data_IF_644121586882
#
_entry.id   IF_644121586882
#
_cell.length_a   1.000
_cell.length_b   1.000
_cell.length_c   1.000
_cell.angle_alpha   90.00
_cell.angle_beta   90.00
_cell.angle_gamma   90.00
#
_symmetry.space_group_name_H-M   'P 1'
#
loop_
_entity.id
_entity.type
_entity.pdbx_description
1 polymer ?
#
# COMPACT_ATOMS: atom_id res chain seq x y z
N UNK A 1 3.22 23.06 8.99
CA UNK A 1 3.06 21.98 7.95
C UNK A 1 1.36 21.89 7.37
N UNK A 2 1.10 21.85 6.47
CA UNK A 2 -0.60 22.05 5.56
C UNK A 2 -0.53 20.22 6.10
N UNK A 3 -1.69 20.47 6.79
CA UNK A 3 -1.92 18.97 7.19
C UNK A 3 -2.48 18.19 6.65
N UNK A 4 -1.36 16.61 6.53
CA UNK A 4 -1.25 15.77 5.87
C UNK A 4 -2.23 14.62 7.29
N UNK A 5 -3.51 15.28 7.04
CA UNK A 5 -4.34 14.83 8.33
C UNK A 5 -4.25 13.22 7.77
N UNK A 6 -4.26 12.48 9.22
CA UNK A 6 -4.24 11.07 9.13
C UNK A 6 -5.68 10.25 8.61
N UNK A 7 -6.70 10.98 7.50
CA UNK A 7 -7.46 10.26 7.02
C UNK A 7 -7.11 10.33 5.32
N UNK A 8 -6.27 11.23 5.24
CA UNK A 8 -5.46 10.84 3.66
C UNK A 8 -5.11 9.82 3.18
N UNK A 9 -4.12 8.91 4.00
CA UNK A 9 -3.55 7.96 3.71
C UNK A 9 -4.77 6.81 3.62
N UNK A 10 -5.69 6.71 4.20
CA UNK A 10 -7.03 6.08 4.49
C UNK A 10 -7.96 6.20 3.17
N UNK A 11 -7.85 7.58 2.30
CA UNK A 11 -8.23 7.57 0.94
C UNK A 11 -7.52 7.55 -0.16
N UNK A 12 -6.38 7.39 -0.10
CA UNK A 12 -5.21 6.84 -0.76
C UNK A 12 -5.29 5.38 -0.96
N UNK A 13 -5.31 4.66 0.53
CA UNK A 13 -5.97 2.98 0.52
C UNK A 13 -6.98 2.84 -0.21
N UNK A 14 -8.34 3.67 -0.18
CA UNK A 14 -9.46 3.30 -0.71
C UNK A 14 -9.65 3.86 -2.25
N UNK A 15 -8.60 4.70 -2.67
CA UNK A 15 -8.13 5.05 -4.29
C UNK A 15 -7.28 3.73 -4.75
N UNK A 16 -6.64 3.06 -3.88
CA UNK A 16 -5.85 2.04 -4.37
C UNK A 16 -7.03 0.86 -4.47
N UNK A 17 -7.75 0.61 -3.30
CA UNK A 17 -8.89 -0.24 -3.35
C UNK A 17 -10.31 0.17 -4.71
N UNK A 18 -10.27 1.00 -5.11
CA UNK A 18 -11.02 1.22 -6.22
C UNK A 18 -10.83 0.91 -7.88
N UNK A 19 -9.44 0.77 -7.38
CA UNK A 19 -8.30 0.48 -8.93
C UNK A 19 -8.17 -0.83 -8.80
N UNK A 20 -7.97 -1.56 -7.74
CA UNK A 20 -8.06 -2.92 -7.46
C UNK A 20 -9.64 -3.81 -7.69
N UNK A 21 -10.70 -3.22 -6.97
CA UNK A 21 -12.49 -3.42 -6.57
C UNK A 21 -13.32 -2.41 -7.32
N UNK A 22 -13.83 -2.43 -8.65
CA UNK A 22 -14.78 -1.39 -9.28
C UNK A 22 -15.87 -1.87 -8.37
N UNK A 23 -16.15 -2.62 -7.76
CA UNK A 23 -17.98 -3.34 -7.79
C UNK A 23 -17.72 -3.46 -5.76
N UNK A 24 -18.82 -2.41 -5.94
CA UNK A 24 -18.98 -2.38 -4.29
C UNK A 24 -19.67 -3.42 -3.14
N UNK A 25 -19.32 -4.62 -2.50
CA UNK A 25 -19.46 -5.09 -1.71
C UNK A 25 -18.91 -5.37 -0.67
N UNK A 26 -18.67 -4.65 0.48
CA UNK A 26 -18.03 -4.72 1.71
C UNK A 26 -18.65 -5.15 3.33
N UNK A 27 -18.94 -6.08 3.70
CA UNK A 27 -19.21 -6.47 5.21
C UNK A 27 -17.83 -6.97 5.66
N UNK A 28 -17.86 -6.44 7.43
CA UNK A 28 -16.82 -6.11 7.96
C UNK A 28 -16.71 -7.66 9.01
N UNK A 29 -15.46 -8.21 8.83
CA UNK A 29 -15.62 -9.44 9.32
C UNK A 29 -14.09 -9.28 10.67
N UNK A 30 -15.22 -8.65 11.76
CA UNK A 30 -14.60 -8.89 13.25
C UNK A 30 -14.39 -10.69 13.28
N UNK A 31 -12.72 -11.20 13.60
CA UNK A 31 -12.54 -12.21 14.53
C UNK A 31 -13.40 -13.03 14.50
N UNK A 32 -13.11 -14.78 14.14
CA UNK A 32 -13.02 -15.73 15.05
C UNK A 32 -12.02 -16.61 14.23
N UNK A 33 -11.13 -17.06 14.92
CA UNK A 33 -10.26 -18.04 15.17
C UNK A 33 -11.73 -19.72 15.78
N UNK A 34 -11.50 -20.56 14.82
CA UNK A 34 -11.64 -22.38 15.42
C UNK A 34 -11.97 -22.82 14.29
N UNK A 35 -10.92 -24.02 14.38
CA UNK A 35 -11.20 -25.65 14.39
C UNK A 35 -11.72 -26.07 12.92
N UNK A 36 -10.86 -27.23 12.69
CA UNK A 36 -10.80 -27.73 11.52
C UNK A 36 -11.84 -28.87 11.24
N UNK A 37 -12.11 -29.85 10.49
CA UNK A 37 -13.03 -31.38 10.65
C UNK A 37 -13.84 -31.75 10.57
N UNK A 38 -15.21 -30.79 9.81
CA UNK A 38 -15.96 -31.58 8.85
C UNK A 38 -16.57 -31.15 7.42
N UNK A 39 -16.43 -32.09 6.37
CA UNK A 39 -17.38 -31.53 5.44
C UNK A 39 -16.59 -31.34 3.95
N UNK A 40 -15.77 -31.88 3.63
CA UNK A 40 -14.97 -32.05 2.40
C UNK A 40 -15.98 -32.33 1.35
N UNK A 41 -17.36 -32.91 1.27
CA UNK A 41 -17.74 -32.98 -0.23
C UNK A 41 -19.09 -32.21 -0.31
N UNK A 42 -19.18 -31.25 0.57
CA UNK A 42 -19.89 -30.41 0.09
C UNK A 42 -19.60 -28.94 0.01
N UNK A 43 -18.42 -28.66 -0.48
CA UNK A 43 -17.68 -27.16 -0.40
C UNK A 43 -17.38 -27.07 -2.36
N UNK A 44 -18.20 -27.60 -2.93
CA UNK A 44 -17.83 -27.60 -4.43
C UNK A 44 -18.54 -26.35 -4.79
N UNK A 45 -19.38 -26.09 -4.31
CA UNK A 45 -20.86 -24.82 -4.84
C UNK A 45 -20.74 -23.40 -4.12
N UNK A 46 -20.23 -23.57 -2.61
CA UNK A 46 -19.97 -22.77 -2.20
C UNK A 46 -18.03 -22.58 -1.50
N UNK A 47 -16.92 -23.16 -2.16
CA UNK A 47 -16.00 -22.27 -2.51
C UNK A 47 -15.98 -21.29 -3.54
N UNK A 48 -16.92 -21.30 -4.58
CA UNK A 48 -17.60 -20.59 -5.59
C UNK A 48 -17.31 -19.08 -5.25
N UNK A 49 -18.66 -19.12 -4.10
CA UNK A 49 -19.03 -17.57 -3.38
C UNK A 49 -17.81 -16.82 -2.95
N UNK A 50 -16.81 -17.71 -2.29
CA UNK A 50 -16.31 -17.54 -0.91
C UNK A 50 -15.06 -16.98 -1.78
N UNK A 51 -14.59 -17.51 -3.01
CA UNK A 51 -13.58 -16.96 -3.92
C UNK A 51 -13.75 -15.64 -4.27
N UNK A 52 -14.96 -15.38 -4.17
CA UNK A 52 -15.17 -13.83 -4.69
C UNK A 52 -15.49 -13.14 -3.84
N UNK A 53 -15.19 -13.54 -2.41
CA UNK A 53 -15.81 -12.34 -1.58
C UNK A 53 -14.71 -11.75 -0.61
N UNK A 54 -13.41 -13.03 -0.59
CA UNK A 54 -12.07 -12.71 -0.64
C UNK A 54 -11.57 -11.27 -1.17
N UNK A 55 -11.25 -10.03 -0.64
CA UNK A 55 -10.39 -9.14 -1.23
C UNK A 55 -8.94 -9.40 -1.54
N UNK A 56 -8.23 -9.65 -2.58
CA UNK A 56 -6.81 -9.84 -2.83
C UNK A 56 -6.29 -9.56 -1.85
N UNK A 57 -5.09 -10.23 -0.99
CA UNK A 57 -3.87 -9.44 -0.71
C UNK A 57 -3.14 -8.41 -1.46
N UNK A 58 -2.38 -7.70 -1.11
CA UNK A 58 -1.65 -6.37 -1.80
C UNK A 58 -0.47 -6.96 -0.77
N UNK A 59 0.45 -6.58 -1.35
CA UNK A 59 1.73 -7.18 -0.87
C UNK A 59 2.22 -5.66 -1.14
N UNK A 60 2.98 -4.96 -0.38
CA UNK A 60 3.70 -3.89 -0.16
C UNK A 60 5.06 -3.75 0.18
N UNK A 61 6.11 -3.72 -1.17
CA UNK A 61 7.46 -3.69 -0.22
C UNK A 61 8.03 -2.19 -0.06
N UNK A 62 8.18 -1.76 1.09
CA UNK A 62 9.05 -0.87 1.64
C UNK A 62 10.06 -0.65 1.16
N UNK A 63 10.95 -0.39 0.08
CA UNK A 63 12.47 -0.08 0.39
C UNK A 63 13.01 1.07 0.65
N UNK A 64 14.47 1.27 0.80
CA UNK A 64 14.99 2.31 1.22
C UNK A 64 14.66 3.44 0.01
N UNK A 65 15.08 2.97 -1.01
CA UNK A 65 15.02 4.05 -2.08
C UNK A 65 13.78 4.29 -3.06
N UNK A 66 13.34 2.60 -3.62
CA UNK A 66 11.91 2.36 -4.23
C UNK A 66 11.15 1.23 -3.24
N UNK A 67 10.13 1.86 -3.30
CA UNK A 67 9.44 0.39 -3.11
C UNK A 67 8.21 0.01 -4.20
N UNK A 68 7.82 -1.34 -4.13
CA UNK A 68 6.73 -1.49 -5.54
C UNK A 68 5.56 -2.39 -4.50
N UNK A 69 4.72 -2.83 -5.08
CA UNK A 69 3.16 -3.16 -5.07
C UNK A 69 2.50 -4.02 -5.82
N UNK A 70 2.55 -5.24 -5.16
CA UNK A 70 2.35 -6.73 -5.80
C UNK A 70 0.46 -7.00 -4.98
N UNK A 71 -0.25 -7.66 -6.58
CA UNK A 71 -1.37 -8.32 -5.55
C UNK A 71 -1.09 -9.76 -5.82
N UNK A 72 -1.89 -10.83 -4.99
CA UNK A 72 -2.20 -11.69 -5.46
C UNK A 72 -3.20 -11.84 -6.08
N UNK A 73 -3.98 -12.85 -7.64
CA UNK A 73 -4.93 -12.53 -8.39
C UNK A 73 -5.05 -13.51 -9.62
N UNK A 74 -6.27 -14.51 -9.99
CA UNK A 74 -5.61 -15.15 -10.74
C UNK A 74 -4.75 -16.04 -10.52
N UNK A 75 -4.74 -16.83 -9.42
CA UNK A 75 -3.75 -17.51 -8.92
C UNK A 75 -2.41 -17.15 -9.35
N UNK A 76 -1.68 -16.03 -9.37
CA UNK A 76 -0.22 -15.42 -9.35
C UNK A 76 -0.42 -14.00 -9.04
N UNK A 77 0.94 -13.99 -8.63
CA UNK A 77 1.34 -12.36 -8.52
C UNK A 77 1.56 -11.51 -9.34
N UNK A 78 0.66 -10.87 -9.68
CA UNK A 78 0.86 -9.56 -10.32
C UNK A 78 1.51 -8.01 -9.61
N UNK A 79 2.57 -7.47 -10.54
CA UNK A 79 3.20 -5.94 -10.14
C UNK A 79 2.17 -5.17 -10.09
N UNK A 80 1.88 -3.62 -9.35
CA UNK A 80 0.91 -3.00 -9.94
C UNK A 80 1.90 -1.79 -10.05
N UNK A 81 1.76 -1.14 -11.58
CA UNK A 81 2.22 -0.05 -12.03
C UNK A 81 1.96 1.19 -11.09
N UNK A 82 2.57 1.98 -10.89
CA UNK A 82 2.34 3.22 -10.54
C UNK A 82 1.60 4.19 -11.87
N UNK A 83 0.96 5.81 -11.52
CA UNK A 83 0.58 6.10 -12.33
C UNK A 83 1.18 6.96 -13.66
N UNK A 84 2.78 6.48 -13.77
CA UNK A 84 3.01 6.73 -14.47
C UNK A 84 3.79 5.74 -15.60
N UNK A 85 3.26 4.56 -15.10
CA UNK A 85 3.47 3.22 -15.59
C UNK A 85 4.55 2.42 -15.30
N UNK A 86 5.32 2.93 -13.92
CA UNK A 86 6.57 1.89 -13.56
C UNK A 86 5.92 1.13 -12.47
N UNK A 87 6.90 0.02 -12.65
CA UNK A 87 6.72 -1.15 -11.88
C UNK A 87 7.40 -1.05 -9.66
N UNK A 88 7.45 0.42 -10.02
CA UNK A 88 8.64 0.67 -8.73
C UNK A 88 8.28 2.05 -8.83
N UNK A 89 8.00 2.64 -7.57
CA UNK A 89 7.66 4.29 -6.91
C UNK A 89 8.72 4.23 -6.27
N UNK A 90 9.86 5.88 -6.26
CA UNK A 90 10.74 6.24 -4.95
C UNK A 90 9.90 6.12 -4.05
N UNK A 91 10.88 6.21 -3.29
CA UNK A 91 10.18 6.09 -1.61
C UNK A 91 11.19 7.95 -1.09
N UNK A 92 9.96 8.67 -1.67
CA UNK A 92 10.73 10.09 -2.01
C UNK A 92 8.83 10.95 -1.55
N UNK A 93 9.02 11.79 -0.50
CA UNK A 93 7.97 12.89 -0.18
C UNK A 93 8.43 14.11 -0.30
N UNK A 94 7.89 15.07 -0.75
CA UNK A 94 8.13 16.21 -0.51
C UNK A 94 7.40 17.12 -0.53
N UNK A 95 7.21 17.82 0.87
CA UNK A 95 6.18 18.79 1.34
C UNK A 95 6.43 19.95 0.31
N UNK A 96 5.13 20.70 0.02
CA UNK A 96 5.30 21.89 -0.78
C UNK A 96 4.37 22.76 0.43
N UNK A 97 3.97 24.26 -0.21
CA UNK A 97 3.04 25.12 0.86
C UNK A 97 1.76 24.29 1.04
N UNK A 98 1.43 23.67 -0.51
CA UNK A 98 -0.28 23.21 -0.73
C UNK A 98 -0.37 21.72 -0.87
N UNK A 99 0.44 21.04 -0.93
CA UNK A 99 0.40 19.27 -1.13
C UNK A 99 1.42 18.67 -0.50
N UNK A 100 1.47 17.62 -0.35
CA UNK A 100 2.28 16.32 -0.33
C UNK A 100 2.53 15.53 -1.74
N UNK A 101 3.28 15.70 -2.14
CA UNK A 101 4.27 15.19 -3.54
C UNK A 101 4.55 13.47 -3.10
N UNK A 102 4.96 12.56 -3.72
CA UNK A 102 5.18 11.32 -3.52
C UNK A 102 5.31 10.55 -4.09
N UNK A 103 6.36 9.77 -4.54
CA UNK A 103 6.86 8.87 -5.86
C UNK A 103 7.76 10.14 -6.63
N UNK A 104 7.71 9.78 -7.84
CA UNK A 104 8.52 10.31 -8.92
C UNK A 104 8.06 11.92 -8.90
N UNK A 105 6.82 12.22 -8.52
CA UNK A 105 7.09 13.34 -8.51
C UNK A 105 7.40 14.19 -7.51
N UNK A 106 8.11 13.62 -5.70
CA UNK A 106 8.57 14.09 -5.42
C UNK A 106 10.20 14.14 -5.28
N UNK A 107 10.51 12.87 -6.18
CA UNK A 107 11.70 12.84 -6.62
C UNK A 107 12.63 13.97 -8.02
N UNK A 108 11.61 14.35 -8.40
CA UNK A 108 11.67 14.96 -9.17
C UNK A 108 12.34 16.74 -8.63
N UNK A 109 11.63 16.88 -7.62
CA UNK A 109 11.69 17.92 -6.67
C UNK A 109 13.00 17.95 -5.45
N UNK A 110 13.58 17.23 -5.98
CA UNK A 110 14.94 16.93 -4.73
C UNK A 110 15.85 18.16 -5.04
N UNK A 111 15.95 18.23 -6.49
CA UNK A 111 17.21 19.35 -6.89
C UNK A 111 16.49 20.61 -6.60
N UNK A 112 15.25 21.38 -6.84
CA UNK A 112 14.91 22.44 -6.72
C UNK A 112 13.94 23.10 -4.99
N UNK A 113 14.07 21.86 -3.97
CA UNK A 113 13.28 21.85 -2.90
C UNK A 113 13.77 20.80 -2.01
N UNK A 114 15.29 20.42 -1.73
CA UNK A 114 15.78 19.10 -1.26
C UNK A 114 15.83 19.73 0.38
N UNK A 115 15.41 21.12 1.31
CA UNK A 115 15.08 20.88 2.63
C UNK A 115 13.95 20.33 2.66
N UNK A 116 12.88 20.51 1.78
CA UNK A 116 11.23 19.97 2.59
C UNK A 116 11.59 18.20 1.55
N UNK A 117 12.14 17.63 1.19
CA UNK A 117 12.28 16.71 0.31
C UNK A 117 12.71 15.80 1.36
N UNK A 118 12.20 14.22 2.05
CA UNK A 118 12.51 13.25 2.58
C UNK A 118 12.23 11.81 2.05
N UNK A 119 13.66 11.65 1.93
CA UNK A 119 14.20 10.34 1.32
C UNK A 119 15.13 9.54 2.51
N UNK A 120 15.43 8.09 2.02
CA UNK A 120 15.95 7.19 2.88
C UNK A 120 15.57 7.07 4.22
N UNK A 121 14.63 7.32 4.66
CA UNK A 121 13.35 7.27 5.55
C UNK A 121 13.35 6.14 6.06
N UNK A 122 13.54 4.53 5.50
CA UNK A 122 13.44 2.94 5.72
C UNK A 122 15.02 3.16 6.81
N UNK A 123 15.63 3.61 7.08
CA UNK A 123 17.45 3.57 7.82
C UNK A 123 17.11 4.02 9.13
N UNK A 124 15.97 5.49 9.34
CA UNK A 124 15.33 6.26 10.39
C UNK A 124 14.58 5.20 11.22
N UNK A 125 13.48 4.71 10.51
CA UNK A 125 12.87 4.00 11.29
C UNK A 125 13.22 2.91 12.30
N UNK A 126 12.46 2.88 14.10
CA UNK A 126 12.92 2.55 14.62
C UNK A 126 14.02 2.66 15.36
N UNK A 127 14.89 3.60 15.05
CA UNK A 127 15.99 4.40 15.55
C UNK A 127 16.14 5.42 16.25
N UNK A 128 16.66 5.43 17.27
CA UNK A 128 17.05 7.12 18.31
C UNK A 128 17.55 8.22 17.72
N UNK A 129 16.83 9.31 18.38
CA UNK A 129 17.78 10.55 17.88
C UNK A 129 19.35 10.98 17.58
N UNK A 130 19.33 9.79 18.82
CA UNK A 130 20.75 9.97 19.28
C UNK A 130 21.51 8.47 19.01
N UNK A 131 20.99 7.67 18.05
CA UNK A 131 21.72 7.00 17.32
C UNK A 131 23.03 7.48 16.93
N UNK A 132 24.53 6.98 16.71
CA UNK A 132 25.53 7.73 15.79
C UNK A 132 25.33 7.90 14.53
N UNK A 133 24.46 6.60 14.75
CA UNK A 133 24.65 6.20 13.32
C UNK A 133 22.93 7.05 12.19
N UNK A 134 22.52 7.88 12.84
CA UNK A 134 21.49 8.87 12.51
C UNK A 134 22.02 10.08 12.45
#
# INVERSE_FOLDING_TARGET
MPSCRYNDWIKNLYKLKSRVYPSGNYVDHQRREASTHVTYQKLNTLEKYTSDTLLPTIQINLGTTYSCTKVWQHDRVEIIANNQGNETTPSYITFTYTKCLIGDAAENQVATNPINTVFNAKHLIGRRFTDSSV
#
